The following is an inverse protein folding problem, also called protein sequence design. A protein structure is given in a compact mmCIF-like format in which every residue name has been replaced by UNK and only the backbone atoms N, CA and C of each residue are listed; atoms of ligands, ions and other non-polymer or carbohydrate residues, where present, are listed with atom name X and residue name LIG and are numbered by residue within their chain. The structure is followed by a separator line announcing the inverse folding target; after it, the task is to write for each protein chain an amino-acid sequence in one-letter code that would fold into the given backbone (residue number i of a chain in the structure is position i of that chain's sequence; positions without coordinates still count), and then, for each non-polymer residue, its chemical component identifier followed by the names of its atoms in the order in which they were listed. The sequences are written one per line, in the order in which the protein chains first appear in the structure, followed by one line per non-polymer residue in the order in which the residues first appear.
data_IF_331864755532
#
_entry.id   IF_331864755532
#
_cell.length_a   1.000
_cell.length_b   1.000
_cell.length_c   1.000
_cell.angle_alpha   90.00
_cell.angle_beta   90.00
_cell.angle_gamma   90.00
#
_symmetry.space_group_name_H-M   'P 1'
#
loop_
_entity.id
_entity.type
_entity.pdbx_description
1 polymer ?
#
# COMPACT_ATOMS: atom_id res chain seq x y z
N UNK A 1 -17.73 -18.51 27.09
CA UNK A 1 -16.38 -18.36 27.36
C UNK A 1 -15.33 -17.77 25.96
N UNK A 2 -15.85 -16.75 25.97
CA UNK A 2 -15.34 -15.42 25.21
C UNK A 2 -13.88 -15.16 25.47
N UNK A 3 -12.65 -15.99 25.01
CA UNK A 3 -11.22 -15.69 25.12
C UNK A 3 -11.31 -14.38 24.18
N UNK A 4 -10.16 -13.40 24.75
CA UNK A 4 -9.42 -12.57 24.16
C UNK A 4 -9.58 -12.78 22.68
N UNK A 5 -9.88 -11.56 21.82
CA UNK A 5 -9.57 -12.08 20.31
C UNK A 5 -8.09 -11.65 20.24
N UNK A 6 -7.65 -13.06 19.91
CA UNK A 6 -6.30 -13.45 19.68
C UNK A 6 -5.40 -13.55 17.80
N UNK A 7 -4.51 -12.92 17.85
CA UNK A 7 -4.00 -13.11 16.42
C UNK A 7 -3.56 -14.49 16.05
N UNK A 8 -3.89 -14.98 14.89
CA UNK A 8 -3.69 -16.51 14.70
C UNK A 8 -2.23 -16.64 14.32
N UNK A 9 -1.22 -17.47 14.56
CA UNK A 9 -0.33 -17.79 14.54
C UNK A 9 0.55 -17.73 13.09
N UNK A 10 -0.29 -18.48 11.93
CA UNK A 10 0.01 -17.92 10.75
C UNK A 10 0.00 -16.59 10.64
N UNK A 11 -0.92 -16.02 11.08
CA UNK A 11 -0.76 -14.35 10.68
C UNK A 11 0.40 -13.52 11.47
N UNK A 12 0.49 -14.24 12.33
CA UNK A 12 1.68 -13.47 13.08
C UNK A 12 3.15 -13.64 12.30
N UNK A 13 3.48 -15.36 12.34
CA UNK A 13 4.42 -15.52 11.04
C UNK A 13 4.77 -14.75 9.71
N UNK A 14 3.53 -14.59 9.11
CA UNK A 14 3.47 -13.97 7.65
C UNK A 14 4.08 -11.98 8.01
N UNK A 15 3.00 -11.66 9.28
CA UNK A 15 3.21 -10.01 9.11
C UNK A 15 5.38 -9.80 9.88
N UNK A 16 5.01 -10.85 10.89
CA UNK A 16 6.81 -10.86 11.06
C UNK A 16 7.76 -10.64 10.06
N UNK A 17 7.63 -12.21 8.93
CA UNK A 17 8.37 -11.81 7.74
C UNK A 17 8.57 -11.13 6.87
N UNK A 18 7.16 -10.50 6.97
CA UNK A 18 7.21 -8.73 5.78
C UNK A 18 7.77 -7.38 6.78
N UNK A 19 7.76 -7.62 7.80
CA UNK A 19 8.21 -6.36 8.60
C UNK A 19 9.92 -6.48 8.80
N UNK A 20 10.47 -7.99 8.80
CA UNK A 20 11.57 -8.49 8.83
C UNK A 20 12.35 -7.95 7.46
N UNK A 21 11.50 -8.43 6.70
CA UNK A 21 12.02 -8.16 4.74
C UNK A 21 12.00 -6.74 4.52
N UNK A 22 10.72 -5.80 4.86
CA UNK A 22 11.27 -4.37 5.07
C UNK A 22 12.03 -3.80 5.23
N UNK A 23 12.32 -4.16 6.70
CA UNK A 23 13.55 -3.68 7.53
C UNK A 23 15.15 -3.51 7.35
N UNK A 24 15.47 -5.14 6.75
CA UNK A 24 16.30 -5.66 6.26
C UNK A 24 16.61 -4.61 4.57
N UNK A 25 15.71 -4.32 3.79
CA UNK A 25 15.94 -4.21 2.61
C UNK A 25 16.00 -2.33 3.30
N UNK A 26 15.69 -2.00 3.89
CA UNK A 26 15.88 -0.11 4.93
C UNK A 26 17.52 -0.11 5.24
N UNK A 27 17.32 -1.52 5.38
CA UNK A 27 19.39 -1.23 6.12
C UNK A 27 20.15 -1.90 4.82
N UNK A 28 19.70 -2.80 4.21
CA UNK A 28 20.86 -2.73 3.42
C UNK A 28 20.82 -1.72 2.17
N UNK A 29 19.75 -1.08 1.81
CA UNK A 29 19.98 0.14 0.54
C UNK A 29 20.20 1.21 1.00
N UNK A 30 20.16 1.08 2.48
CA UNK A 30 21.42 2.45 2.83
C UNK A 30 22.37 2.41 2.65
N UNK A 31 23.11 0.83 2.80
CA UNK A 31 24.72 0.56 2.58
C UNK A 31 25.50 0.41 1.29
N UNK A 32 24.68 0.15 0.19
CA UNK A 32 24.83 -0.48 -1.11
C UNK A 32 23.67 -0.28 -2.05
N UNK A 33 24.39 0.26 -3.13
CA UNK A 33 23.53 0.58 -4.48
C UNK A 33 23.33 -0.41 -5.52
N UNK A 34 23.33 -1.98 -4.74
CA UNK A 34 22.65 -2.73 -5.52
C UNK A 34 22.65 -4.05 -4.62
N UNK A 35 21.50 -4.89 -4.09
CA UNK A 35 21.71 -6.12 -3.47
C UNK A 35 20.79 -6.93 -4.07
N UNK A 36 20.97 -8.35 -4.35
CA UNK A 36 20.45 -9.45 -5.01
C UNK A 36 19.50 -9.80 -3.87
N UNK A 37 20.10 -9.60 -2.66
CA UNK A 37 19.53 -10.48 -1.38
C UNK A 37 18.14 -10.28 -0.96
N UNK A 38 17.26 -9.17 -1.85
CA UNK A 38 16.11 -8.84 -1.29
C UNK A 38 14.67 -10.03 -2.06
N UNK A 39 15.28 -10.46 -2.69
CA UNK A 39 14.59 -11.37 -3.23
C UNK A 39 13.97 -12.62 -2.36
N UNK A 40 14.99 -13.33 -1.35
CA UNK A 40 14.92 -14.02 -0.73
C UNK A 40 14.00 -13.76 0.65
N UNK A 41 14.08 -13.10 1.50
CA UNK A 41 13.55 -12.53 2.54
C UNK A 41 12.32 -12.20 2.46
N UNK A 42 11.40 -12.27 1.31
CA UNK A 42 9.64 -12.17 1.48
C UNK A 42 9.23 -13.48 1.17
N UNK A 43 9.99 -15.02 1.88
CA UNK A 43 9.19 -16.29 1.90
C UNK A 43 9.57 -16.49 3.11
N UNK A 44 8.60 -17.08 3.97
CA UNK A 44 8.80 -17.88 5.04
C UNK A 44 9.97 -18.78 4.97
N UNK A 45 11.30 -18.56 5.40
CA UNK A 45 12.59 -19.15 5.47
C UNK A 45 12.52 -20.35 6.27
N UNK A 46 13.01 -21.91 6.15
CA UNK A 46 13.12 -22.32 7.46
C UNK A 46 14.97 -22.32 8.07
N UNK A 47 15.48 -21.69 7.12
CA UNK A 47 16.84 -21.18 7.17
C UNK A 47 17.07 -20.02 8.28
N UNK A 48 17.94 -20.03 9.03
CA UNK A 48 18.52 -19.05 9.89
C UNK A 48 18.56 -17.34 9.06
N UNK A 49 18.22 -16.79 9.80
CA UNK A 49 18.70 -15.21 8.80
C UNK A 49 20.13 -14.41 9.34
N UNK A 50 20.98 -14.65 7.98
CA UNK A 50 22.48 -14.21 8.39
C UNK A 50 22.50 -12.99 8.92
N UNK A 51 21.96 -12.43 10.01
CA UNK A 51 21.55 -11.05 10.49
C UNK A 51 23.19 -10.88 11.33
N UNK A 52 23.83 -9.64 11.24
CA UNK A 52 24.53 -8.64 11.80
C UNK A 52 23.80 -8.04 13.09
N UNK A 53 24.86 -7.88 14.01
CA UNK A 53 24.44 -6.91 15.00
C UNK A 53 23.57 -5.78 14.92
N UNK A 54 23.61 -4.53 13.98
CA UNK A 54 23.33 -4.04 13.91
C UNK A 54 21.25 -4.36 12.95
N UNK A 55 21.70 -4.82 12.08
CA UNK A 55 20.54 -5.68 11.84
C UNK A 55 19.63 -6.39 12.80
N UNK A 56 20.00 -7.04 13.75
CA UNK A 56 18.89 -7.66 14.69
C UNK A 56 19.05 -6.78 15.41
N UNK A 57 19.54 -5.55 15.82
CA UNK A 57 18.91 -4.65 16.29
C UNK A 57 17.78 -3.27 16.18
N UNK A 58 17.46 -3.59 14.49
CA UNK A 58 17.00 -3.10 13.77
C UNK A 58 15.93 -3.78 13.50
N UNK A 59 15.64 -4.76 13.35
CA UNK A 59 14.71 -6.09 13.03
C UNK A 59 13.42 -6.12 14.41
N UNK A 60 14.88 -6.28 15.49
CA UNK A 60 14.19 -5.94 17.01
C UNK A 60 13.50 -4.52 17.07
N UNK A 61 13.88 -4.09 16.63
CA UNK A 61 13.33 -2.54 17.00
C UNK A 61 11.76 -2.50 16.50
N UNK A 62 11.98 -3.03 14.99
CA UNK A 62 10.63 -2.78 14.06
C UNK A 62 9.89 -3.73 14.14
N UNK A 63 9.76 -4.40 14.43
CA UNK A 63 8.97 -5.58 15.59
C UNK A 63 8.53 -5.54 16.78
N UNK A 64 9.31 -5.26 17.66
CA UNK A 64 8.65 -4.02 18.52
C UNK A 64 7.85 -3.00 18.65
N UNK A 65 8.02 -2.14 17.11
CA UNK A 65 7.09 -1.27 16.99
C UNK A 65 6.19 -1.44 16.62
N UNK A 66 5.91 -2.53 15.33
CA UNK A 66 4.61 -3.56 15.39
C UNK A 66 3.42 -3.81 15.99
N UNK A 67 4.53 -4.45 17.25
CA UNK A 67 3.66 -5.62 17.99
C UNK A 67 3.18 -4.98 18.94
N UNK A 68 3.74 -3.72 19.42
CA UNK A 68 3.86 -2.79 20.59
C UNK A 68 4.39 -3.55 21.81
N UNK A 69 5.63 -4.45 21.36
CA UNK A 69 6.41 -4.94 22.03
C UNK A 69 8.06 -4.75 22.57
N UNK A 70 8.19 -4.76 23.92
CA UNK A 70 9.80 -4.35 23.65
C UNK A 70 10.53 -5.39 24.16
N UNK A 71 11.60 -5.57 24.32
CA UNK A 71 12.70 -6.57 24.46
C UNK A 71 12.41 -7.84 23.52
N UNK A 72 12.62 -7.78 22.52
CA UNK A 72 12.46 -8.64 21.44
C UNK A 72 13.66 -9.09 20.99
N UNK A 73 14.93 -8.68 21.46
CA UNK A 73 15.91 -9.01 21.32
C UNK A 73 16.72 -10.54 21.07
N UNK A 74 17.09 -11.42 20.50
CA UNK A 74 18.14 -12.39 20.57
C UNK A 74 19.58 -12.25 21.08
N UNK A 75 20.27 -13.36 22.22
CA UNK A 75 21.32 -13.55 22.24
C UNK A 75 22.37 -12.78 21.31
N UNK A 76 23.22 -12.16 21.20
CA UNK A 76 24.56 -11.87 20.44
C UNK A 76 24.75 -13.57 19.67
N UNK A 77 24.81 -13.00 18.13
CA UNK A 77 25.31 -14.60 17.56
C UNK A 77 24.44 -15.77 17.97
N UNK A 78 22.91 -15.53 17.75
CA UNK A 78 22.14 -16.61 18.12
C UNK A 78 21.46 -16.49 16.74
N UNK A 79 21.72 -17.66 15.98
CA UNK A 79 21.02 -17.59 14.67
C UNK A 79 19.34 -18.14 15.19
N UNK A 80 18.77 -17.11 13.76
CA UNK A 80 17.53 -17.16 14.11
C UNK A 80 16.92 -17.18 12.68
N UNK A 81 15.48 -17.91 12.83
CA UNK A 81 14.58 -18.00 11.49
C UNK A 81 13.53 -17.04 11.57
N UNK A 82 13.19 -16.70 10.77
CA UNK A 82 11.26 -15.83 10.77
C UNK A 82 10.78 -16.27 12.08
N UNK A 83 10.30 -17.67 11.84
CA UNK A 83 9.66 -18.54 12.55
C UNK A 83 9.73 -17.96 14.07
N UNK A 84 11.43 -17.92 14.76
CA UNK A 84 11.63 -17.80 15.67
C UNK A 84 11.41 -16.63 16.72
N UNK A 85 11.45 -15.47 15.55
CA UNK A 85 11.29 -14.51 15.95
C UNK A 85 8.91 -14.02 16.17
N UNK A 86 8.60 -14.78 15.09
CA UNK A 86 7.58 -14.71 15.91
C UNK A 86 6.68 -15.48 16.45
N UNK A 87 7.57 -16.76 17.22
CA UNK A 87 7.26 -17.29 17.97
C UNK A 87 7.31 -16.86 19.61
N UNK A 88 8.64 -15.86 19.32
CA UNK A 88 8.86 -14.91 20.64
C UNK A 88 7.89 -13.73 20.43
N UNK A 89 7.41 -13.30 19.29
CA UNK A 89 6.55 -12.68 19.88
C UNK A 89 4.88 -12.86 20.36
N UNK A 90 4.86 -14.07 19.94
CA UNK A 90 3.70 -14.71 20.44
C UNK A 90 3.51 -15.31 22.18
N UNK A 91 4.64 -15.74 22.46
CA UNK A 91 4.78 -15.57 24.28
C UNK A 91 4.13 -14.66 24.40
N UNK A 92 3.70 -13.10 24.05
CA UNK A 92 3.14 -12.31 25.23
C UNK A 92 1.82 -11.73 24.40
N UNK A 93 0.60 -11.62 25.08
CA UNK A 93 -0.47 -11.02 24.47
C UNK A 93 -0.37 -9.91 23.62
N UNK A 94 -0.74 -9.52 22.39
CA UNK A 94 -0.99 -8.67 21.20
C UNK A 94 -2.28 -8.09 21.29
N UNK A 95 -2.35 -7.02 21.57
CA UNK A 95 -3.62 -6.21 22.30
C UNK A 95 -3.86 -5.55 20.60
N UNK A 96 -2.26 -4.69 20.08
CA UNK A 96 -2.66 -3.77 19.04
C UNK A 96 -1.46 -3.91 17.57
N UNK A 97 -1.76 -3.61 16.71
CA UNK A 97 -0.93 -3.56 15.80
C UNK A 97 -1.07 -2.29 15.54
N UNK A 98 0.56 -1.86 15.04
CA UNK A 98 0.63 -0.34 14.29
C UNK A 98 1.39 -0.75 13.14
N UNK A 99 0.76 0.00 12.48
CA UNK A 99 0.99 0.14 10.95
C UNK A 99 1.54 1.71 10.37
N UNK A 100 2.13 1.27 9.74
CA UNK A 100 2.93 2.86 9.11
C UNK A 100 2.71 3.11 7.61
N UNK A 101 2.14 4.71 7.73
CA UNK A 101 1.86 5.31 6.28
C UNK A 101 3.06 6.35 5.93
N UNK A 102 3.35 6.49 4.81
CA UNK A 102 4.39 7.89 3.93
C UNK A 102 3.39 9.07 4.65
N UNK A 103 3.47 9.69 6.03
CA UNK A 103 3.01 11.03 5.77
C UNK A 103 3.53 12.18 4.77
N UNK A 104 2.49 12.88 4.88
CA UNK A 104 2.54 14.22 4.19
C UNK A 104 3.74 15.01 4.56
N UNK A 105 4.72 14.75 5.77
CA UNK A 105 5.74 15.36 5.96
C UNK A 105 6.82 14.60 5.56
N UNK A 106 6.45 13.47 4.68
CA UNK A 106 7.80 12.66 4.77
C UNK A 106 8.09 11.82 5.33
N UNK A 107 7.73 11.75 7.07
CA UNK A 107 7.84 11.09 8.01
C UNK A 107 6.71 9.87 8.29
N UNK A 108 7.46 8.73 8.21
CA UNK A 108 5.98 7.72 8.59
C UNK A 108 5.21 8.12 10.03
N UNK A 109 3.86 7.88 9.33
CA UNK A 109 2.96 8.06 10.59
C UNK A 109 2.48 6.60 11.04
N UNK A 110 2.23 6.78 12.41
CA UNK A 110 2.11 5.38 13.29
C UNK A 110 0.15 5.16 13.22
N UNK A 111 -0.33 4.43 12.69
CA UNK A 111 -1.75 3.87 12.97
C UNK A 111 -1.89 2.81 13.88
N UNK A 112 -2.29 2.74 15.02
CA UNK A 112 -2.69 1.41 15.95
C UNK A 112 -3.95 0.91 16.07
N UNK A 113 -4.20 0.04 15.84
CA UNK A 113 -5.64 -0.63 15.36
C UNK A 113 -5.60 -1.83 17.13
N UNK A 114 -6.76 -2.22 16.88
CA UNK A 114 -7.03 -3.50 17.86
C UNK A 114 -6.89 -4.47 17.47
N UNK A 115 -6.50 -5.53 17.85
CA UNK A 115 -6.78 -7.00 16.68
C UNK A 115 -8.28 -7.27 16.92
N UNK A 116 -8.94 -6.63 17.89
CA UNK A 116 -10.23 -7.02 17.70
C UNK A 116 -11.00 -6.24 16.32
N UNK A 117 -10.48 -5.16 16.17
CA UNK A 117 -11.24 -4.78 15.00
C UNK A 117 -10.60 -5.28 13.66
N UNK A 118 -9.32 -5.39 13.50
CA UNK A 118 -8.51 -6.17 12.40
C UNK A 118 -9.06 -7.57 12.31
N UNK A 119 -9.55 -8.28 13.30
CA UNK A 119 -10.88 -9.37 13.50
C UNK A 119 -11.51 -9.54 13.30
N UNK A 120 -12.26 -8.19 13.06
CA UNK A 120 -13.44 -8.14 13.14
C UNK A 120 -13.75 -7.96 11.10
N UNK A 121 -12.67 -7.00 11.02
CA UNK A 121 -12.95 -6.84 9.09
C UNK A 121 -12.56 -7.98 8.80
N UNK A 122 -11.27 -8.85 9.14
CA UNK A 122 -11.19 -10.15 8.48
C UNK A 122 -12.39 -11.12 8.09
N UNK A 123 -12.58 -11.31 9.22
CA UNK A 123 -13.87 -11.96 9.65
C UNK A 123 -15.11 -11.67 8.47
N UNK A 124 -15.60 -10.18 9.01
CA UNK A 124 -16.47 -10.03 7.47
C UNK A 124 -15.65 -10.35 6.12
N UNK A 125 -14.93 -9.78 5.49
CA UNK A 125 -14.26 -10.77 4.70
C UNK A 125 -14.15 -11.86 4.06
N UNK A 126 -14.12 -12.41 5.30
CA UNK A 126 -13.91 -14.24 5.38
C UNK A 126 -14.99 -15.02 4.71
N UNK A 127 -15.86 -14.52 5.15
CA UNK A 127 -17.69 -14.46 4.74
C UNK A 127 -18.37 -14.41 3.47
N UNK A 128 -17.36 -13.08 2.65
CA UNK A 128 -17.89 -12.73 1.90
C UNK A 128 -16.72 -13.40 0.53
N UNK A 129 -15.63 -13.94 1.20
CA UNK A 129 -14.80 -14.47 -0.13
C UNK A 129 -14.76 -16.27 0.61
N UNK A 130 -15.52 -16.81 1.37
CA UNK A 130 -15.47 -18.25 1.96
C UNK A 130 -14.92 -19.20 0.58
N UNK A 131 -15.01 -18.51 -0.74
CA UNK A 131 -14.85 -20.19 -1.69
C UNK A 131 -13.66 -19.85 -2.21
N UNK A 132 -12.77 -19.07 -1.20
CA UNK A 132 -11.03 -18.55 -1.53
C UNK A 132 -10.11 -20.52 -1.11
N UNK A 133 -9.53 -20.97 -1.93
CA UNK A 133 -8.77 -22.12 -1.81
C UNK A 133 -7.34 -21.87 -1.39
N UNK A 134 -6.82 -20.48 -1.97
CA UNK A 134 -5.08 -19.86 -1.93
C UNK A 134 -5.10 -18.17 -1.93
N UNK A 135 -4.31 -18.04 -1.40
CA UNK A 135 -4.24 -16.04 -1.40
C UNK A 135 -3.00 -16.38 -2.53
N UNK A 136 -3.01 -15.29 -3.23
CA UNK A 136 -1.47 -14.89 -4.34
C UNK A 136 -1.28 -13.60 -3.84
N UNK A 137 -0.56 -13.59 -3.01
CA UNK A 137 0.01 -12.00 -2.54
C UNK A 137 1.23 -11.16 -3.15
N UNK A 138 0.65 -10.48 -3.92
CA UNK A 138 1.32 -9.47 -4.83
C UNK A 138 2.30 -8.02 -3.76
N UNK A 139 1.38 -8.13 -2.97
CA UNK A 139 1.53 -7.12 -1.50
C UNK A 139 2.10 -7.80 -0.39
N UNK A 140 2.99 -6.92 0.36
CA UNK A 140 3.32 -7.11 1.65
C UNK A 140 2.54 -7.37 2.56
N UNK A 141 2.75 -8.27 3.61
CA UNK A 141 2.06 -7.95 5.57
C UNK A 141 2.21 -7.00 5.91
N UNK A 142 3.03 -5.72 5.64
CA UNK A 142 3.79 -4.87 6.61
C UNK A 142 2.64 -3.41 6.84
N UNK A 143 2.29 -3.85 5.77
CA UNK A 143 0.81 -2.70 5.38
C UNK A 143 -0.39 -3.16 5.37
N UNK A 144 -1.29 -2.13 5.79
CA UNK A 144 -2.79 -2.57 6.96
C UNK A 144 -3.78 -3.43 5.28
N UNK A 145 -3.27 -3.20 4.37
CA UNK A 145 -4.63 -3.71 3.44
C UNK A 145 -3.59 -5.31 2.91
N UNK A 146 -2.05 -5.56 3.11
CA UNK A 146 -1.55 -6.81 2.76
C UNK A 146 -1.65 -7.17 4.17
N UNK A 147 -1.34 -6.78 5.28
CA UNK A 147 -2.06 -7.12 6.71
C UNK A 147 -3.28 -8.27 6.93
N UNK A 148 -4.62 -7.35 6.21
CA UNK A 148 -5.78 -8.08 6.65
C UNK A 148 -5.83 -9.09 5.16
N UNK A 149 -5.71 -8.86 4.07
CA UNK A 149 -5.52 -9.86 2.89
C UNK A 149 -4.69 -10.65 3.07
N UNK A 150 -3.39 -10.82 3.41
CA UNK A 150 -2.19 -11.99 2.58
C UNK A 150 -2.14 -12.52 4.42
N UNK A 151 -2.77 -11.85 5.68
CA UNK A 151 -1.76 -12.60 6.79
C UNK A 151 -3.27 -13.02 7.39
N UNK A 152 -4.15 -12.01 7.86
CA UNK A 152 -5.18 -11.99 8.37
C UNK A 152 -6.10 -13.24 7.45
N UNK A 153 -7.06 -12.77 6.30
CA UNK A 153 -7.53 -13.43 5.94
C UNK A 153 -7.37 -14.83 5.83
N UNK A 154 -6.25 -15.07 5.11
CA UNK A 154 -5.94 -16.37 4.92
C UNK A 154 -5.85 -17.43 6.00
N UNK A 155 -5.33 -17.02 7.37
CA UNK A 155 -5.46 -17.70 8.48
C UNK A 155 -7.03 -17.54 9.02
N UNK A 156 -7.70 -16.97 8.71
CA UNK A 156 -9.17 -17.42 9.43
C UNK A 156 -10.03 -18.27 8.08
N UNK A 157 -9.77 -18.10 6.79
CA UNK A 157 -10.45 -19.31 5.93
C UNK A 157 -9.53 -20.14 5.50
N UNK A 158 -8.37 -20.60 6.79
CA UNK A 158 -7.12 -21.88 6.57
C UNK A 158 -7.04 -21.73 5.37
N UNK A 159 -6.09 -21.43 4.91
CA UNK A 159 -5.87 -21.39 3.01
C UNK A 159 -4.40 -20.83 3.19
N UNK A 160 -3.67 -21.69 2.26
CA UNK A 160 -2.26 -21.29 2.09
C UNK A 160 -2.04 -19.94 1.58
N UNK A 161 -0.87 -18.96 1.35
CA UNK A 161 -0.68 -18.26 0.51
C UNK A 161 0.65 -18.31 0.05
N UNK A 162 0.52 -17.33 -0.98
CA UNK A 162 1.71 -18.00 -2.04
C UNK A 162 2.14 -16.06 -2.37
N UNK A 163 3.36 -16.03 -1.86
CA UNK A 163 4.03 -14.26 -2.45
C UNK A 163 4.89 -13.98 -3.53
N UNK A 164 4.64 -13.62 -4.18
CA UNK A 164 5.46 -13.49 -5.32
C UNK A 164 5.26 -11.88 -5.33
N UNK A 165 6.00 -11.78 -6.74
CA UNK A 165 5.81 -10.19 -7.95
C UNK A 165 5.68 -11.42 -9.28
N UNK A 166 4.92 -10.33 -10.08
CA UNK A 166 3.85 -10.20 -11.14
C UNK A 166 4.85 -11.18 -12.10
N UNK A 167 6.10 -11.21 -11.83
CA UNK A 167 6.59 -11.84 -13.23
C UNK A 167 7.02 -13.39 -12.57
N UNK A 168 7.46 -13.57 -11.35
CA UNK A 168 6.84 -14.92 -10.15
C UNK A 168 6.17 -15.73 -9.98
N UNK A 169 4.42 -14.98 -10.10
CA UNK A 169 3.92 -15.68 -10.58
C UNK A 169 3.67 -16.96 -10.49
N UNK A 170 3.00 -18.03 -9.11
CA UNK A 170 2.24 -19.15 -9.84
C UNK A 170 1.24 -19.22 -11.38
N UNK A 171 1.19 -20.17 -12.13
CA UNK A 171 0.08 -20.07 -12.60
C UNK A 171 -1.77 -19.93 -12.14
N UNK A 172 -2.09 -18.96 -12.31
CA UNK A 172 -3.23 -19.21 -11.50
C UNK A 172 -4.12 -19.96 -11.56
N UNK A 173 -4.77 -20.22 -10.44
CA UNK A 173 -5.25 -21.99 -10.54
C UNK A 173 -7.21 -21.44 -9.83
N UNK A 174 -8.32 -22.30 -9.80
CA UNK A 174 -9.62 -22.16 -9.53
C UNK A 174 -9.53 -21.61 -8.14
N UNK A 175 -10.29 -20.75 -7.64
CA UNK A 175 -10.19 -20.83 -6.13
C UNK A 175 -9.22 -19.85 -5.91
N UNK A 176 -8.18 -19.15 -6.40
CA UNK A 176 -7.39 -18.35 -6.03
C UNK A 176 -7.97 -17.21 -5.93
N UNK A 177 -7.17 -16.82 -4.94
CA UNK A 177 -7.94 -15.40 -4.44
C UNK A 177 -6.40 -14.04 -5.04
N UNK A 178 -6.21 -13.23 -5.80
CA UNK A 178 -4.79 -12.08 -6.19
C UNK A 178 -5.14 -10.93 -5.92
N UNK A 179 -3.80 -10.86 -4.85
CA UNK A 179 -4.50 -9.79 -3.99
C UNK A 179 -3.52 -8.62 -4.28
N UNK A 180 -3.16 -7.23 -4.76
CA UNK A 180 -2.55 -6.88 -5.74
C UNK A 180 -2.95 -5.33 -5.75
N UNK A 181 -2.27 -4.26 -6.36
CA UNK A 181 -2.25 -2.84 -6.99
C UNK A 181 -2.60 -2.48 -7.61
N UNK A 182 -3.24 -1.39 -8.35
CA UNK A 182 -3.53 -1.23 -9.63
C UNK A 182 -2.62 -1.50 -11.00
N UNK A 183 -1.24 -1.33 -10.43
CA UNK A 183 -0.27 -1.37 -11.01
C UNK A 183 0.06 -2.94 -11.52
N UNK A 184 0.33 -4.04 -10.21
CA UNK A 184 -0.17 -5.22 -10.87
C UNK A 184 -1.27 -5.47 -11.73
N UNK A 185 -2.45 -5.13 -11.02
CA UNK A 185 -3.15 -5.62 -12.68
C UNK A 185 -2.86 -5.32 -14.09
N UNK A 186 -3.02 -3.73 -13.91
CA UNK A 186 -1.93 -3.24 -15.64
C UNK A 186 -0.66 -4.25 -15.48
N UNK A 187 -0.19 -4.38 -15.02
CA UNK A 187 1.49 -5.55 -15.85
C UNK A 187 0.30 -6.98 -15.95
N UNK A 188 -0.23 -7.59 -15.01
CA UNK A 188 -0.89 -8.79 -15.24
C UNK A 188 -1.47 -8.96 -16.67
N UNK A 189 -2.65 -7.72 -16.76
CA UNK A 189 -3.25 -7.41 -18.20
C UNK A 189 -2.29 -7.45 -19.56
N UNK A 190 -1.47 -6.56 -19.42
CA UNK A 190 -0.19 -6.79 -20.22
C UNK A 190 0.11 -7.97 -20.61
N UNK A 191 0.62 -8.66 -19.40
CA UNK A 191 0.83 -10.03 -20.16
C UNK A 191 0.06 -10.86 -21.43
N UNK A 192 -1.12 -10.67 -20.90
CA UNK A 192 -2.18 -11.14 -21.68
C UNK A 192 -2.50 -12.48 -21.15
N UNK A 193 -2.03 -13.04 -20.29
CA UNK A 193 -1.97 -15.02 -19.77
C UNK A 193 -3.58 -15.02 -19.45
N UNK A 194 -4.54 -15.96 -20.15
CA UNK A 194 -5.81 -16.63 -19.73
C UNK A 194 -5.91 -16.76 -18.07
N UNK A 195 -7.36 -15.85 -17.95
CA UNK A 195 -7.98 -16.65 -16.60
C UNK A 195 -8.11 -18.26 -16.22
N UNK A 196 -8.24 -18.86 -15.58
CA UNK A 196 -8.90 -19.56 -15.08
C UNK A 196 -10.35 -19.45 -14.42
N UNK A 197 -11.26 -20.49 -14.72
CA UNK A 197 -12.21 -19.82 -14.08
C UNK A 197 -12.69 -19.97 -12.40
N UNK A 198 -13.34 -18.97 -11.83
CA UNK A 198 -13.21 -18.97 -10.03
C UNK A 198 -12.15 -18.40 -9.73
N UNK A 199 -11.49 -17.42 -10.39
CA UNK A 199 -10.23 -16.08 -10.05
C UNK A 199 -11.00 -15.03 -9.35
N UNK A 200 -10.35 -14.27 -8.10
CA UNK A 200 -11.16 -13.19 -7.74
C UNK A 200 -10.09 -12.58 -7.32
N UNK A 201 -9.53 -10.83 -8.25
CA UNK A 201 -8.98 -10.33 -7.70
C UNK A 201 -8.65 -9.31 -6.70
N UNK A 202 -8.36 -9.05 -5.91
CA UNK A 202 -8.45 -7.83 -5.32
C UNK A 202 -7.69 -6.63 -5.57
N UNK A 203 -7.75 -5.32 -5.69
CA UNK A 203 -7.41 -4.43 -5.72
C UNK A 203 -7.28 -2.92 -4.37
N UNK A 204 -6.29 -2.69 -4.15
CA UNK A 204 -6.51 -1.39 -3.26
C UNK A 204 -5.28 -0.57 -3.89
N UNK A 205 -5.15 0.63 -2.45
CA UNK A 205 -3.67 1.55 -2.38
C UNK A 205 -4.22 2.36 -3.99
N UNK A 206 -4.69 2.27 -4.73
CA UNK A 206 -4.66 3.14 -5.81
C UNK A 206 -6.10 3.46 -6.90
N UNK A 207 -6.34 4.38 -7.25
CA UNK A 207 -7.69 4.26 -8.45
C UNK A 207 -8.07 3.18 -8.89
N UNK A 208 -8.19 2.30 -9.65
CA UNK A 208 -8.73 1.42 -9.81
C UNK A 208 -9.17 2.15 -11.56
N UNK A 209 -8.32 2.51 -12.83
CA UNK A 209 -8.65 2.43 -13.56
C UNK A 209 -10.09 1.49 -14.22
N UNK A 210 -11.27 2.18 -14.83
CA UNK A 210 -12.91 1.44 -14.81
C UNK A 210 -12.22 0.61 -16.21
N UNK A 211 -11.69 1.24 -17.19
CA UNK A 211 -11.14 0.13 -18.55
C UNK A 211 -10.29 -1.08 -17.85
N UNK A 212 -9.61 -0.37 -17.50
CA UNK A 212 -8.34 -1.92 -16.78
C UNK A 212 -8.93 -2.81 -16.07
N UNK A 213 -9.99 -2.72 -15.50
CA UNK A 213 -11.01 -3.82 -14.82
C UNK A 213 -11.88 -4.35 -15.65
N UNK A 214 -12.40 -3.35 -16.40
CA UNK A 214 -13.46 -3.86 -17.78
C UNK A 214 -12.86 -4.75 -18.53
N UNK A 215 -11.49 -4.87 -19.06
CA UNK A 215 -10.05 -5.92 -19.83
C UNK A 215 -10.12 -6.70 -19.07
N UNK A 216 -9.32 -6.48 -18.15
CA UNK A 216 -9.84 -8.17 -16.93
C UNK A 216 -10.65 -9.04 -16.94
N UNK A 217 -11.65 -8.49 -17.02
CA UNK A 217 -12.92 -9.17 -16.56
C UNK A 217 -13.50 -9.58 -17.82
N UNK A 218 -13.36 -9.33 -19.04
CA UNK A 218 -13.43 -9.36 -20.82
C UNK A 218 -12.00 -10.72 -21.04
N UNK A 219 -10.99 -10.55 -20.20
CA UNK A 219 -9.71 -11.58 -20.56
C UNK A 219 -10.00 -12.67 -19.87
N UNK A 220 -11.05 -12.85 -18.94
CA UNK A 220 -11.68 -14.11 -18.15
C UNK A 220 -11.72 -13.91 -16.57
N UNK A 221 -11.03 -12.84 -16.41
CA UNK A 221 -11.34 -12.71 -14.64
C UNK A 221 -12.77 -12.70 -13.82
N UNK A 222 -12.75 -13.88 -13.14
CA UNK A 222 -14.12 -14.35 -12.75
C UNK A 222 -14.54 -12.75 -11.97
N UNK A 223 -13.96 -12.24 -10.80
CA UNK A 223 -14.27 -11.50 -10.13
C UNK A 223 -13.04 -10.24 -9.91
N UNK A 224 -13.21 -9.38 -10.03
CA UNK A 224 -12.67 -8.00 -9.54
C UNK A 224 -12.36 -6.92 -8.86
N UNK A 225 -12.78 -6.94 -7.56
CA UNK A 225 -13.07 -6.13 -6.14
C UNK A 225 -11.79 -5.24 -5.63
N UNK A 226 -12.36 -3.69 -6.01
CA UNK A 226 -11.67 -2.60 -5.50
C UNK A 226 -12.18 -2.40 -3.97
N UNK A 227 -11.14 -2.09 -3.04
CA UNK A 227 -11.22 -2.08 -1.98
C UNK A 227 -10.57 -0.11 -1.77
N UNK A 228 -11.84 -0.03 -1.02
CA UNK A 228 -11.81 1.75 -0.42
C UNK A 228 -11.30 2.01 1.09
N UNK A 229 -10.21 2.36 1.42
CA UNK A 229 -9.76 2.31 2.86
C UNK A 229 -8.82 3.43 3.02
N UNK A 230 -8.36 3.38 4.15
CA UNK A 230 -6.76 4.19 4.59
C UNK A 230 -6.23 3.15 5.96
N UNK A 231 -4.71 3.53 6.00
CA UNK A 231 -4.49 2.75 6.81
C UNK A 231 -4.98 3.92 8.67
N UNK A 232 -5.35 4.37 8.50
CA UNK A 232 -6.21 4.98 9.98
C UNK A 232 -7.52 4.18 9.76
N UNK A 233 -8.08 3.68 8.63
CA UNK A 233 -9.65 3.62 9.20
C UNK A 233 -9.70 1.73 8.67
N UNK A 234 -9.04 1.32 8.05
CA UNK A 234 -8.91 0.01 7.46
C UNK A 234 -9.52 0.32 6.51
N UNK A 235 -10.75 -0.89 5.77
CA UNK A 235 -11.48 -1.05 4.62
C UNK A 235 -12.80 -0.28 5.24
N UNK A 236 -13.11 0.56 4.19
CA UNK A 236 -14.43 1.45 4.25
C UNK A 236 -15.52 0.77 3.65
N UNK A 237 -15.35 0.31 2.33
CA UNK A 237 -16.34 -0.24 1.66
C UNK A 237 -15.37 -0.99 0.03
N UNK A 238 -16.30 -2.31 -0.14
CA UNK A 238 -15.72 -2.81 -1.02
C UNK A 238 -16.57 -2.82 -2.49
N UNK A 239 -16.23 -2.19 -4.13
CA UNK A 239 -16.52 -2.17 -4.96
C UNK A 239 -16.26 -3.46 -6.19
N UNK A 240 -17.58 -4.01 -6.32
CA UNK A 240 -17.22 -4.90 -7.61
C UNK A 240 -17.08 -4.61 -8.95
N UNK A 241 -16.56 -4.27 -9.84
CA UNK A 241 -16.19 -4.01 -10.93
C UNK A 241 -17.02 -4.88 -12.01
N UNK A 242 -17.85 -3.99 -13.03
CA UNK A 242 -17.85 -2.32 -13.42
C UNK A 242 -18.60 -1.86 -12.05
N UNK A 243 -19.01 -2.11 -11.41
CA UNK A 243 -19.73 -1.13 -10.38
C UNK A 243 -19.49 0.24 -9.92
N UNK A 244 -20.10 1.11 -10.05
CA UNK A 244 -19.59 2.85 -9.70
C UNK A 244 -19.46 2.49 -7.82
N UNK A 245 -20.28 2.85 -7.31
CA UNK A 245 -20.50 2.42 -5.63
C UNK A 245 -19.60 1.52 -5.10
N UNK A 246 -19.15 1.86 -3.58
CA UNK A 246 -18.57 1.13 -2.70
C UNK A 246 -19.61 0.82 -1.92
N UNK A 247 -19.62 -0.31 -1.54
CA UNK A 247 -20.37 -1.03 -0.65
C UNK A 247 -20.02 -1.03 0.65
N UNK A 248 -20.09 -0.41 1.84
CA UNK A 248 -19.97 -0.09 3.10
C UNK A 248 -19.85 -1.31 3.81
N UNK A 249 -18.54 -1.64 4.09
CA UNK A 249 -18.38 -2.68 5.55
C UNK A 249 -19.26 -2.45 6.56
N UNK A 250 -19.87 -3.57 7.01
CA UNK A 250 -21.21 -3.27 8.35
C UNK A 250 -20.19 -2.76 9.82
N UNK A 251 -19.02 -2.21 9.93
CA UNK A 251 -18.56 -1.64 11.24
C UNK A 251 -19.12 0.20 10.56
N UNK A 252 -19.77 0.57 9.51
CA UNK A 252 -19.67 1.76 9.11
C UNK A 252 -20.71 2.25 8.77
N UNK A 253 -21.55 3.36 8.68
CA UNK A 253 -22.72 3.58 8.79
C UNK A 253 -22.54 5.29 7.97
N UNK A 254 -23.65 5.66 7.32
CA UNK A 254 -23.69 6.77 6.70
C UNK A 254 -24.71 7.41 7.54
N UNK A 255 -24.30 8.75 7.85
CA UNK A 255 -25.43 9.96 8.80
C UNK A 255 -25.99 10.84 7.62
N UNK A 256 -26.48 11.77 7.23
CA UNK A 256 -26.85 12.62 6.66
C UNK A 256 -27.66 13.95 7.41
N UNK A 257 -26.50 14.57 8.02
CA UNK A 257 -26.97 16.22 8.34
C UNK A 257 -26.80 17.69 7.26
N UNK A 258 -28.02 17.86 7.07
CA UNK A 258 -28.19 18.75 6.00
C UNK A 258 -26.96 18.79 4.54
N UNK A 259 -27.26 17.99 4.03
CA UNK A 259 -26.99 17.94 2.80
C UNK A 259 -25.82 17.34 2.90
N UNK A 260 -24.77 17.30 4.01
CA UNK A 260 -23.64 16.45 3.79
C UNK A 260 -23.58 15.63 4.53
N UNK A 261 -23.07 14.29 3.66
CA UNK A 261 -23.20 12.86 4.20
C UNK A 261 -21.66 12.57 4.95
N UNK A 262 -21.77 12.08 6.40
CA UNK A 262 -20.79 11.93 6.96
C UNK A 262 -20.48 10.46 7.41
N UNK A 263 -19.76 10.03 7.47
CA UNK A 263 -19.38 8.60 7.71
C UNK A 263 -18.94 8.27 9.52
N UNK A 264 -19.60 7.09 9.67
CA UNK A 264 -19.60 7.17 11.35
C UNK A 264 -18.68 6.09 11.59
N UNK A 265 -18.40 5.46 12.78
CA UNK A 265 -18.00 4.37 12.92
C UNK A 265 -19.74 3.53 13.75
N UNK A 266 -19.21 2.23 14.44
CA UNK A 266 -20.33 1.61 15.10
C UNK A 266 -20.82 2.66 16.49
N UNK A 267 -19.87 3.18 16.99
CA UNK A 267 -20.19 4.08 18.06
C UNK A 267 -20.55 5.90 17.99
N UNK A 268 -20.90 5.96 16.51
CA UNK A 268 -21.61 6.90 16.19
C UNK A 268 -20.75 8.26 15.88
N UNK A 269 -18.89 7.88 16.05
CA UNK A 269 -17.91 8.44 15.62
C UNK A 269 -17.62 9.41 14.56
N UNK A 270 -17.76 10.52 14.18
CA UNK A 270 -17.64 10.80 12.57
C UNK A 270 -15.88 10.57 12.18
N UNK A 271 -15.93 10.02 10.91
CA UNK A 271 -14.22 9.70 10.45
C UNK A 271 -14.36 10.76 9.52
N UNK A 272 -13.16 11.21 9.70
CA UNK A 272 -12.56 12.57 8.53
C UNK A 272 -12.17 11.35 7.52
N UNK A 273 -12.32 11.85 6.05
CA UNK A 273 -11.82 10.80 4.98
C UNK A 273 -10.86 11.84 4.29
N UNK A 274 -9.99 11.43 3.66
CA UNK A 274 -9.13 11.92 2.62
C UNK A 274 -9.69 12.65 1.87
N UNK A 275 -11.11 11.88 1.12
CA UNK A 275 -11.63 11.70 -0.09
C UNK A 275 -13.14 12.54 -0.16
N UNK A 276 -13.61 13.34 -1.15
CA UNK A 276 -14.69 13.46 -0.82
C UNK A 276 -15.84 12.77 -1.41
N UNK A 277 -16.91 12.00 -1.02
CA UNK A 277 -17.77 11.01 -1.15
C UNK A 277 -19.15 11.47 -1.11
N UNK A 278 -20.31 11.42 -2.13
CA UNK A 278 -21.20 10.86 -2.43
C UNK A 278 -22.10 10.00 -2.33
N UNK A 279 -22.84 9.64 -0.99
CA UNK A 279 -24.13 8.94 -1.13
C UNK A 279 -24.53 8.28 -2.29
N UNK A 280 -25.05 7.21 -2.44
CA UNK A 280 -25.74 6.73 -3.63
C UNK A 280 -27.04 5.91 -2.86
N UNK A 281 -27.11 5.03 -2.03
CA UNK A 281 -27.56 4.73 -1.10
C UNK A 281 -27.40 4.84 0.79
N UNK A 282 -28.46 4.12 1.85
CA UNK A 282 -27.68 4.03 3.05
C UNK A 282 -26.47 3.40 3.10
N UNK A 283 -25.99 2.58 2.09
CA UNK A 283 -24.80 1.70 2.58
C UNK A 283 -24.30 1.28 1.39
N UNK A 284 -24.25 2.87 0.56
CA UNK A 284 -23.38 2.75 -1.19
C UNK A 284 -22.73 3.89 -1.04
N UNK A 285 -21.63 4.68 -0.82
CA UNK A 285 -20.90 5.64 -1.46
C UNK A 285 -20.12 5.83 -2.72
N UNK A 286 -19.96 6.55 -3.23
CA UNK A 286 -19.41 7.12 -4.87
C UNK A 286 -17.96 8.07 -4.42
N UNK A 287 -16.73 7.98 -4.55
CA UNK A 287 -15.50 8.64 -4.25
C UNK A 287 -15.40 9.76 -5.64
N UNK A 288 -15.04 10.94 -4.93
CA UNK A 288 -15.58 12.04 -6.21
C UNK A 288 -14.57 12.42 -6.40
N UNK A 289 -12.73 12.35 -4.83
CA UNK A 289 -11.50 12.41 -5.35
C UNK A 289 -11.48 12.68 -4.12
N UNK A 290 -9.96 13.48 -4.28
CA UNK A 290 -9.18 13.49 -3.02
C UNK A 290 -8.99 15.07 -2.40
N UNK A 291 -8.79 15.45 -1.49
CA UNK A 291 -9.25 16.50 -0.55
C UNK A 291 -8.02 17.62 -0.85
N UNK A 292 -6.69 16.40 -0.43
CA UNK A 292 -5.60 16.78 0.24
C UNK A 292 -4.73 16.94 -0.85
N UNK A 293 -5.39 16.58 -2.14
CA UNK A 293 -4.37 16.88 -3.54
C UNK A 293 -3.59 15.53 -3.74
N UNK A 294 -3.01 14.44 -2.69
CA UNK A 294 -2.51 13.22 -2.88
C UNK A 294 -2.62 12.52 -4.22
N UNK A 295 -1.44 11.82 -4.98
CA UNK A 295 -1.84 11.22 -5.83
C UNK A 295 -0.81 9.51 -5.11
N UNK A 296 -1.03 8.29 -5.93
CA UNK A 296 -0.79 7.04 -5.15
C UNK A 296 0.23 6.90 -6.10
N UNK A 297 1.30 6.11 -5.96
CA UNK A 297 2.60 5.83 -6.79
C UNK A 297 2.88 4.49 -5.85
N UNK A 298 2.37 3.36 -6.71
CA UNK A 298 2.81 2.00 -6.71
C UNK A 298 1.77 1.76 -4.95
N UNK A 299 0.47 2.26 -4.69
CA UNK A 299 -0.01 2.40 -3.41
C UNK A 299 0.57 2.72 -2.68
N UNK A 300 1.43 4.05 -2.83
CA UNK A 300 1.87 4.52 -1.47
C UNK A 300 1.66 6.42 -1.87
N UNK A 301 0.64 6.56 -0.74
CA UNK A 301 0.31 8.45 -1.20
C UNK A 301 1.42 9.05 -1.03
N UNK A 302 1.46 9.94 -2.31
CA UNK A 302 2.73 10.95 -2.44
C UNK A 302 1.99 12.39 -2.84
N UNK A 303 2.59 13.32 -2.12
CA UNK A 303 1.99 14.60 -2.42
C UNK A 303 2.96 15.46 -3.22
N UNK A 304 2.70 16.08 -4.93
CA UNK A 304 3.04 16.76 -5.69
C UNK A 304 3.22 18.11 -5.15
N UNK A 305 2.78 18.21 -4.51
CA UNK A 305 2.93 19.82 -4.04
C UNK A 305 3.87 19.80 -3.12
N UNK A 306 4.16 19.34 -2.11
CA UNK A 306 5.60 19.05 -1.39
C UNK A 306 6.66 18.59 -2.27
N UNK A 307 6.45 17.77 -3.42
CA UNK A 307 7.76 17.26 -3.95
C UNK A 307 8.12 18.67 -5.07
N UNK A 308 6.77 19.51 -5.47
CA UNK A 308 7.35 20.23 -6.62
C UNK A 308 8.08 22.03 -5.39
N UNK A 309 7.20 21.95 -4.06
CA UNK A 309 7.91 23.07 -3.40
C UNK A 309 10.25 22.25 -3.29
N UNK A 310 10.08 21.12 -2.89
CA UNK A 310 11.21 20.57 -2.79
C UNK A 310 12.43 20.98 -3.93
N UNK A 311 11.49 19.92 -5.15
CA UNK A 311 12.17 20.96 -6.43
C UNK A 311 12.51 22.37 -6.66
N UNK A 312 11.73 23.43 -6.26
CA UNK A 312 12.12 24.92 -6.15
C UNK A 312 12.96 25.28 -5.07
N UNK A 313 13.75 24.54 -4.30
CA UNK A 313 15.02 24.49 -3.73
C UNK A 313 16.11 23.90 -4.21
N UNK A 314 16.25 23.65 -4.94
CA UNK A 314 17.27 23.51 -6.24
C UNK A 314 17.86 24.44 -7.06
N UNK A 315 19.44 24.58 -6.90
CA UNK A 315 19.60 25.85 -7.47
C UNK A 315 19.21 25.66 -9.10
N UNK A 316 18.98 26.86 -9.56
CA UNK A 316 18.39 26.91 -11.02
C UNK A 316 17.22 26.33 -11.84
N UNK A 317 16.35 26.48 -10.03
CA UNK A 317 14.84 26.40 -10.47
C UNK A 317 14.20 27.48 -10.26
N UNK A 318 13.28 28.06 -11.09
CA UNK A 318 12.52 29.67 -10.70
C UNK A 318 11.19 28.67 -10.15
N UNK A 319 10.88 27.87 -10.53
CA UNK A 319 9.20 27.15 -10.04
C UNK A 319 9.10 26.03 -10.82
N UNK A 320 8.30 24.90 -9.77
CA UNK A 320 7.97 23.46 -10.71
C UNK A 320 6.84 23.37 -9.94
N UNK A 321 6.15 22.16 -11.23
CA UNK A 321 4.74 21.62 -11.05
C UNK A 321 5.44 19.77 -11.29
N UNK A 322 4.60 19.15 -9.99
CA UNK A 322 4.55 17.87 -10.49
C UNK A 322 3.40 17.16 -10.68
N UNK A 323 3.11 16.31 -11.62
CA UNK A 323 1.64 15.56 -11.53
C UNK A 323 2.17 14.00 -11.37
N UNK A 324 1.15 13.29 -11.43
CA UNK A 324 1.25 11.78 -11.82
C UNK A 324 1.01 11.78 -13.33
N UNK A 325 1.93 10.86 -14.02
CA UNK A 325 1.83 10.58 -15.56
C UNK A 325 0.93 9.55 -15.76
N UNK A 326 0.75 9.20 -17.15
CA UNK A 326 0.02 8.77 -17.15
C UNK A 326 0.44 6.67 -16.89
N UNK A 327 1.80 6.26 -16.84
CA UNK A 327 2.10 5.07 -16.52
C UNK A 327 2.18 4.89 -14.99
N UNK A 328 1.55 6.01 -13.83
CA UNK A 328 1.43 5.41 -12.56
C UNK A 328 2.82 6.17 -11.61
N UNK A 329 3.44 7.33 -12.64
CA UNK A 329 4.81 7.53 -11.75
C UNK A 329 4.90 9.06 -11.84
N UNK A 330 5.42 9.78 -11.06
CA UNK A 330 5.36 11.15 -11.39
C UNK A 330 6.31 11.97 -12.41
N UNK A 331 5.91 13.04 -12.96
CA UNK A 331 6.32 13.77 -14.17
C UNK A 331 6.69 15.23 -13.30
N UNK A 332 7.59 15.99 -13.44
CA UNK A 332 7.61 17.56 -13.24
C UNK A 332 8.24 18.31 -14.29
N UNK A 333 7.26 19.17 -14.40
CA UNK A 333 7.78 20.81 -15.22
C UNK A 333 8.67 21.60 -14.30
N UNK A 334 9.67 22.22 -14.74
CA UNK A 334 10.45 23.09 -14.39
C UNK A 334 10.52 24.50 -14.92
N UNK A 335 10.30 25.42 -14.51
CA UNK A 335 11.07 26.53 -14.80
C UNK A 335 12.00 26.93 -14.61
N UNK A 336 13.08 27.39 -15.44
CA UNK A 336 14.56 27.35 -14.83
C UNK A 336 14.58 28.97 -14.52
N UNK A 337 15.39 29.38 -13.37
CA UNK A 337 15.98 30.78 -13.22
C UNK A 337 17.38 31.32 -13.84
N UNK A 338 16.45 31.53 -15.20
CA UNK A 338 17.38 31.94 -16.83
C UNK A 338 17.50 30.83 -17.72
N UNK A 339 18.25 30.77 -18.52
CA UNK A 339 18.64 30.09 -19.32
C UNK A 339 19.97 29.39 -19.04
N UNK A 340 19.45 28.50 -18.10
CA UNK A 340 20.42 26.94 -18.11
C UNK A 340 20.72 25.97 -19.22
N UNK A 341 21.67 25.51 -19.14
CA UNK A 341 21.78 23.63 -19.81
C UNK A 341 20.62 23.33 -19.53
N UNK A 342 19.67 23.00 -20.03
CA UNK A 342 18.48 21.77 -19.65
C UNK A 342 19.53 20.88 -19.25
N UNK A 343 20.26 19.73 -20.07
CA UNK A 343 20.78 18.67 -19.86
C UNK A 343 21.56 18.30 -17.93
N UNK A 344 21.94 19.31 -17.90
CA UNK A 344 22.84 19.76 -16.41
C UNK A 344 21.96 19.72 -15.34
N UNK A 345 21.13 20.87 -15.65
CA UNK A 345 20.17 21.22 -15.13
C UNK A 345 18.96 19.80 -14.32
N UNK A 346 18.72 18.94 -15.53
CA UNK A 346 18.15 17.67 -15.29
C UNK A 346 18.69 16.72 -14.25
N UNK A 347 20.50 16.76 -14.63
CA UNK A 347 21.32 15.74 -13.75
C UNK A 347 21.42 16.31 -12.41
N UNK A 348 21.27 17.44 -12.06
CA UNK A 348 21.80 17.69 -10.98
C UNK A 348 20.10 17.73 -10.35
N UNK A 349 18.78 18.17 -10.33
CA UNK A 349 17.51 17.72 -9.72
C UNK A 349 17.37 16.20 -9.80
N UNK A 350 17.88 15.70 -10.44
CA UNK A 350 17.86 13.74 -10.55
C UNK A 350 18.85 14.06 -9.59
N UNK A 351 20.08 14.07 -8.76
CA UNK A 351 20.64 13.79 -7.99
C UNK A 351 20.25 14.78 -6.75
N UNK A 352 19.66 15.83 -6.72
CA UNK A 352 18.97 16.51 -6.14
C UNK A 352 17.78 15.78 -5.14
N UNK A 353 16.95 14.88 -6.11
CA UNK A 353 15.77 14.67 -5.31
C UNK A 353 16.02 13.11 -4.70
N UNK A 354 17.02 12.59 -5.51
CA UNK A 354 17.83 11.33 -4.74
C UNK A 354 18.56 11.24 -3.57
N UNK A 355 18.69 12.11 -3.11
CA UNK A 355 19.67 12.61 -1.64
C UNK A 355 18.31 13.20 -0.89
N UNK A 356 16.75 13.70 -1.24
CA UNK A 356 15.86 14.40 -0.58
C UNK A 356 14.80 13.79 -0.34
N UNK A 357 14.23 13.07 -1.22
CA UNK A 357 13.26 11.97 -1.64
C UNK A 357 12.77 10.72 -1.28
N UNK A 358 12.37 9.74 -0.92
CA UNK A 358 12.02 8.42 -1.58
C UNK A 358 11.95 8.05 -2.33
N UNK A 359 12.18 6.61 -3.01
CA UNK A 359 12.24 6.45 -4.28
C UNK A 359 10.56 6.82 -5.26
N UNK A 360 9.95 6.66 -4.44
CA UNK A 360 8.06 6.63 -5.06
C UNK A 360 7.53 7.78 -5.46
N UNK A 361 8.66 9.04 -4.45
CA UNK A 361 8.39 10.65 -4.92
C UNK A 361 9.23 11.02 -5.96
N UNK A 362 10.52 10.43 -6.52
CA UNK A 362 10.75 11.09 -7.51
C UNK A 362 10.16 11.34 -8.61
N UNK A 363 9.90 12.08 -9.11
CA UNK A 363 9.92 12.09 -10.87
C UNK A 363 10.93 11.87 -11.63
N UNK A 364 10.25 10.56 -12.45
CA UNK A 364 10.61 9.77 -13.86
C UNK A 364 10.98 10.13 -14.90
N UNK A 365 10.05 11.94 -14.97
CA UNK A 365 10.86 12.70 -16.40
C UNK A 365 10.88 14.59 -15.62
N UNK A 366 11.70 15.04 -16.38
CA UNK A 366 11.18 16.48 -16.42
C UNK A 366 11.06 16.87 -17.48
N UNK A 367 10.41 18.20 -17.52
CA UNK A 367 10.14 18.70 -18.79
C UNK A 367 10.41 20.76 -18.05
N UNK A 368 11.20 21.19 -19.74
CA UNK A 368 11.66 22.34 -19.37
C UNK A 368 10.77 23.30 -19.89
N UNK A 369 10.41 24.97 -19.22
CA UNK A 369 9.63 25.90 -20.28
C UNK A 369 9.85 26.78 -19.53
N UNK A 370 9.64 28.19 -20.29
CA UNK A 370 10.14 29.67 -19.69
C UNK A 370 8.45 29.84 -18.62
N UNK A 371 7.51 29.14 -18.64
CA UNK A 371 5.98 29.41 -17.90
C UNK A 371 5.85 27.73 -17.60
N UNK A 372 4.96 27.77 -16.37
CA UNK A 372 4.04 26.83 -15.88
C UNK A 372 3.12 26.45 -17.11
N UNK A 373 2.49 25.24 -17.25
CA UNK A 373 2.03 25.06 -18.61
C UNK A 373 0.59 25.63 -17.86
N UNK A 374 -0.57 26.47 -18.70
CA UNK A 374 -1.78 27.42 -18.24
C UNK A 374 -2.44 26.37 -19.52
N UNK A 375 -4.41 26.19 -19.83
CA UNK A 375 -4.47 26.06 -20.46
C UNK A 375 -5.31 27.79 -20.82
N UNK A 376 -6.34 27.71 -22.26
CA UNK A 376 -6.58 28.90 -22.41
C UNK A 376 -7.50 29.82 -21.62
N UNK A 377 -8.09 29.28 -20.54
CA UNK A 377 -8.37 29.59 -19.37
C UNK A 377 -7.64 30.55 -18.07
N UNK A 378 -6.17 29.76 -17.96
CA UNK A 378 -4.93 30.50 -17.11
C UNK A 378 -5.03 29.23 -15.96
N UNK A 379 -5.70 28.52 -16.22
CA UNK A 379 -5.92 27.46 -15.32
C UNK A 379 -4.17 26.47 -14.89
N UNK A 380 -3.97 25.78 -14.48
CA UNK A 380 -2.86 25.13 -14.89
C UNK A 380 -3.55 23.51 -15.97
N UNK A 381 -2.78 23.37 -16.45
CA UNK A 381 -2.46 22.65 -17.69
C UNK A 381 -2.11 21.71 -17.67
N UNK A 382 -2.40 20.14 -18.19
CA UNK A 382 -0.94 19.26 -18.14
C UNK A 382 -0.07 19.33 -19.27
N UNK A 383 0.84 18.51 -19.28
CA UNK A 383 2.11 18.38 -20.59
C UNK A 383 2.22 16.82 -20.69
N UNK A 384 2.50 16.95 -22.10
CA UNK A 384 2.93 15.69 -22.47
C UNK A 384 4.40 15.37 -22.33
#
# INVERSE_FOLDING_TARGET
MTGDPALPPAAIRRITTAVIARELRRLRDEDIGQSKAAETVGHETTDPLALDSLETMGVATALGAVFQQDDLSFAPDTPATSADWAARIATRPIERLTVYTSGATGRPQPHAHTIADLLAEAHELARQFARTRRVVALVPADHLYGLIWTALLPAILDVPVIAGTVLTLPAPAAGDLIVGVPEHWAALARLGKPWPADVTGISSGGALPAALGEDLIAAGLTRLVDVYGSSETGAIGLREVPAIGYTLLSRWQLTSAADTATLVDREGQPVSLPDDIRPIDERRIELLGRRDHAVQVGGINVYPDRIAAVLGECAGVASAVVRLGDHGRLKAFIVPAGEPDEAALEQQLRQFVAARLAPVERPTSFRFGAELPRNPMGKPADWR
#
